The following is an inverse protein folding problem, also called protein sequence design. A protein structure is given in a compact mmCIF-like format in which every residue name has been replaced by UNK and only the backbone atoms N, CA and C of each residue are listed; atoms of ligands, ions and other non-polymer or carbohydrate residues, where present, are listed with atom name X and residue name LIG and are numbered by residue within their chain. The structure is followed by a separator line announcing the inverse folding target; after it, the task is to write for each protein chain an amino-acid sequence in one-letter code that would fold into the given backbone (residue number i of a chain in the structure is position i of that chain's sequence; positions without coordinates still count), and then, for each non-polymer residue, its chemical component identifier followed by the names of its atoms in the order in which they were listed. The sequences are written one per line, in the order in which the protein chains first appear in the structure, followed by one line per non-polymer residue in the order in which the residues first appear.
data_IF_771645053850
#
_entry.id   IF_771645053850
#
_cell.length_a   1.000
_cell.length_b   1.000
_cell.length_c   1.000
_cell.angle_alpha   90.00
_cell.angle_beta   90.00
_cell.angle_gamma   90.00
#
_symmetry.space_group_name_H-M   'P 1'
#
loop_
_entity.id
_entity.type
_entity.pdbx_description
1 polymer ?
#
# COMPACT_ATOMS: atom_id res chain seq x y z
N UNK A 1 8.32 -21.72 -5.12
CA UNK A 1 7.04 -21.73 -4.77
C UNK A 1 6.52 -20.83 -5.85
N UNK A 2 5.72 -21.12 -6.83
CA UNK A 2 5.10 -20.03 -7.51
C UNK A 2 3.94 -19.54 -7.35
N UNK A 3 4.35 -17.93 -7.32
CA UNK A 3 2.82 -16.90 -7.19
C UNK A 3 2.45 -15.69 -7.96
N UNK A 4 1.05 -16.59 -7.71
CA UNK A 4 0.46 -15.20 -8.99
C UNK A 4 -0.01 -14.01 -8.03
N UNK A 5 0.49 -12.67 -8.90
CA UNK A 5 0.65 -11.70 -8.12
C UNK A 5 -0.58 -10.86 -8.84
N UNK A 6 -1.21 -10.55 -8.64
CA UNK A 6 -2.57 -9.47 -9.45
C UNK A 6 -2.04 -8.44 -8.66
N UNK A 7 -2.18 -7.21 -10.04
CA UNK A 7 -2.31 -5.77 -9.90
C UNK A 7 -0.21 -5.52 -10.02
N UNK A 8 0.06 -6.24 -10.81
CA UNK A 8 1.69 -6.45 -10.98
C UNK A 8 2.22 -4.98 -11.94
N UNK A 9 1.46 -4.26 -12.40
CA UNK A 9 1.67 -2.88 -13.22
C UNK A 9 1.59 -2.09 -12.21
N UNK A 10 0.65 -1.82 -11.08
CA UNK A 10 0.82 -1.17 -9.65
C UNK A 10 2.08 -0.95 -8.69
N UNK A 11 1.92 0.11 -8.20
CA UNK A 11 3.44 0.55 -7.06
C UNK A 11 3.50 -0.77 -6.41
N UNK A 12 2.83 -1.19 -5.80
CA UNK A 12 3.24 -2.32 -4.38
C UNK A 12 4.06 -3.41 -5.52
N UNK A 13 2.89 -3.85 -7.00
CA UNK A 13 3.61 -4.94 -7.30
C UNK A 13 4.71 -4.98 -8.16
N UNK A 14 5.04 -3.44 -8.70
CA UNK A 14 6.37 -3.79 -9.04
C UNK A 14 7.29 -3.73 -8.26
N UNK A 15 6.96 -3.59 -7.10
CA UNK A 15 8.10 -3.43 -6.16
C UNK A 15 8.08 -5.10 -5.56
N UNK A 16 7.11 -5.85 -5.58
CA UNK A 16 7.20 -7.18 -5.63
C UNK A 16 8.02 -8.14 -6.50
N UNK A 17 7.49 -7.47 -7.95
CA UNK A 17 8.46 -8.13 -8.85
C UNK A 17 10.37 -7.70 -8.93
N UNK A 18 10.72 -6.50 -8.80
CA UNK A 18 11.67 -6.10 -8.55
C UNK A 18 12.51 -6.98 -7.85
N UNK A 19 11.92 -7.39 -6.11
CA UNK A 19 12.54 -7.59 -4.94
C UNK A 19 12.56 -8.94 -4.59
N UNK A 20 11.43 -9.67 -5.01
CA UNK A 20 10.87 -10.94 -5.06
C UNK A 20 11.05 -12.08 -6.00
N UNK A 21 11.33 -11.22 -6.94
CA UNK A 21 10.99 -12.53 -8.58
C UNK A 21 12.47 -13.67 -8.57
N UNK A 22 13.91 -13.02 -7.94
CA UNK A 22 14.90 -13.78 -7.57
C UNK A 22 14.46 -14.88 -6.91
N UNK A 23 13.52 -14.70 -5.94
CA UNK A 23 13.62 -15.81 -4.59
C UNK A 23 11.90 -16.75 -5.31
N UNK A 24 10.72 -15.97 -5.65
CA UNK A 24 9.88 -16.94 -6.40
C UNK A 24 9.45 -16.71 -7.64
N UNK A 25 8.65 -17.82 -8.34
CA UNK A 25 8.62 -17.83 -9.92
C UNK A 25 7.02 -16.89 -9.79
N UNK A 26 7.03 -15.39 -9.96
CA UNK A 26 6.16 -14.49 -10.05
C UNK A 26 5.37 -14.55 -11.48
N UNK A 27 4.22 -15.32 -11.37
CA UNK A 27 3.23 -14.94 -12.52
C UNK A 27 2.36 -13.47 -12.21
N UNK A 28 2.41 -12.43 -13.06
CA UNK A 28 2.12 -11.75 -12.80
C UNK A 28 1.33 -10.87 -14.32
N UNK A 29 0.31 -11.73 -14.70
CA UNK A 29 -0.59 -11.46 -15.94
C UNK A 29 -1.31 -9.40 -16.00
N UNK A 30 -0.72 -9.02 -17.76
CA UNK A 30 -1.71 -8.13 -17.32
C UNK A 30 -2.99 -8.29 -17.52
N UNK A 31 -3.94 -7.44 -17.39
CA UNK A 31 -5.67 -7.14 -17.86
C UNK A 31 -6.01 -7.78 -19.11
N UNK A 32 -5.31 -7.83 -20.15
CA UNK A 32 -5.46 -8.50 -21.66
C UNK A 32 -5.31 -9.99 -20.96
N UNK A 33 -4.44 -10.52 -20.18
CA UNK A 33 -4.69 -12.15 -19.92
C UNK A 33 -5.38 -12.33 -18.77
N UNK A 34 -5.87 -11.50 -17.80
CA UNK A 34 -6.29 -11.89 -17.08
C UNK A 34 -7.73 -10.82 -16.22
N UNK A 35 -8.28 -10.63 -16.79
CA UNK A 35 -9.31 -10.17 -16.24
C UNK A 35 -10.05 -10.73 -15.17
N UNK A 36 -9.55 -9.65 -13.82
CA UNK A 36 -10.07 -10.76 -12.81
C UNK A 36 -11.52 -10.61 -12.28
N UNK A 37 -12.23 -9.58 -12.83
CA UNK A 37 -13.77 -9.23 -13.08
C UNK A 37 -14.57 -10.39 -13.57
N UNK A 38 -14.02 -10.95 -14.77
CA UNK A 38 -14.51 -12.21 -14.96
C UNK A 38 -14.32 -13.58 -13.96
N UNK A 39 -15.15 -14.36 -14.35
CA UNK A 39 -15.19 -15.56 -13.03
C UNK A 39 -14.50 -16.94 -14.07
N UNK A 40 -15.22 -16.94 -15.10
CA UNK A 40 -15.09 -18.13 -15.76
C UNK A 40 -13.37 -17.43 -16.34
N UNK A 41 -12.69 -16.16 -16.85
CA UNK A 41 -11.17 -16.38 -17.17
C UNK A 41 -10.78 -16.32 -16.06
N UNK A 42 -10.83 -16.04 -14.76
CA UNK A 42 -9.71 -16.89 -13.68
C UNK A 42 -9.71 -17.86 -13.27
N UNK A 43 -10.89 -18.66 -13.73
CA UNK A 43 -11.06 -19.95 -13.33
C UNK A 43 -10.11 -20.74 -14.42
N UNK A 44 -10.37 -20.11 -15.48
CA UNK A 44 -10.13 -21.10 -16.62
C UNK A 44 -8.31 -20.38 -16.94
N UNK A 45 -7.28 -19.38 -16.37
CA UNK A 45 -6.38 -19.03 -15.97
C UNK A 45 -5.63 -19.50 -15.08
N UNK A 46 -6.30 -19.97 -13.87
CA UNK A 46 -5.89 -20.74 -12.65
C UNK A 46 -5.64 -22.36 -13.06
N UNK A 47 -6.80 -22.59 -13.77
CA UNK A 47 -6.45 -24.57 -14.42
C UNK A 47 -5.36 -24.51 -15.32
N UNK A 48 -4.76 -23.38 -15.91
CA UNK A 48 -3.53 -23.62 -17.20
C UNK A 48 -2.27 -23.12 -16.19
N UNK A 49 -2.74 -22.23 -15.27
CA UNK A 49 -1.37 -21.76 -14.53
C UNK A 49 -1.37 -22.30 -13.10
N UNK A 50 -1.00 -23.47 -12.67
CA UNK A 50 -1.16 -23.63 -10.84
C UNK A 50 -0.10 -23.17 -10.36
N UNK A 51 -0.58 -22.54 -9.12
CA UNK A 51 0.21 -21.80 -8.24
C UNK A 51 0.25 -21.92 -7.06
N UNK A 52 1.08 -21.80 -6.32
CA UNK A 52 1.33 -21.92 -4.78
C UNK A 52 0.22 -21.32 -3.93
N UNK A 53 0.51 -19.44 -4.25
CA UNK A 53 0.15 -19.09 -3.33
C UNK A 53 -0.09 -18.07 -4.31
N UNK A 54 -1.29 -16.85 -4.06
CA UNK A 54 -1.70 -15.99 -4.62
C UNK A 54 -1.18 -14.47 -3.28
N UNK A 55 -0.23 -13.40 -4.31
CA UNK A 55 -0.48 -12.29 -3.56
C UNK A 55 -1.62 -11.03 -4.34
N UNK A 56 -2.78 -10.72 -3.86
CA UNK A 56 -3.89 -9.66 -4.72
C UNK A 56 -3.94 -8.13 -3.93
N UNK A 57 -2.66 -8.06 -5.09
CA UNK A 57 -2.03 -6.44 -4.71
C UNK A 57 -3.34 -5.49 -5.64
N UNK A 58 -4.40 -6.00 -6.62
CA UNK A 58 -4.86 -5.62 -7.35
C UNK A 58 -6.30 -4.81 -6.56
N UNK A 59 -6.26 -3.71 -7.13
CA UNK A 59 -7.23 -2.71 -6.21
C UNK A 59 -7.90 -1.83 -7.28
N UNK A 60 -8.97 -1.55 -7.67
CA UNK A 60 -10.15 -0.25 -8.75
C UNK A 60 -9.21 1.21 -7.49
N UNK A 61 -8.61 1.74 -7.88
CA UNK A 61 -8.42 3.26 -7.10
C UNK A 61 -9.02 3.98 -7.30
N UNK A 62 -9.05 5.30 -6.12
CA UNK A 62 -10.49 5.86 -6.04
C UNK A 62 -9.63 7.19 -5.74
N UNK A 63 -8.82 7.39 -6.00
CA UNK A 63 -7.94 8.96 -6.10
C UNK A 63 -7.98 9.58 -7.43
N UNK A 64 -7.87 10.80 -7.36
CA UNK A 64 -8.41 11.54 -8.42
C UNK A 64 -7.51 11.64 -9.59
N UNK A 65 -6.40 11.11 -9.77
CA UNK A 65 -5.93 10.66 -10.77
C UNK A 65 -5.77 9.17 -11.54
N UNK A 66 -7.21 8.87 -10.58
CA UNK A 66 -7.40 7.34 -11.17
C UNK A 66 -8.55 7.66 -12.50
N UNK A 67 -8.11 6.71 -13.62
CA UNK A 67 -8.33 6.75 -15.24
C UNK A 67 -10.35 6.58 -14.48
N UNK A 68 -10.85 5.57 -14.25
CA UNK A 68 -12.11 6.00 -13.28
C UNK A 68 -12.14 5.16 -11.63
N UNK A 69 -12.33 6.18 -10.93
CA UNK A 69 -12.53 6.02 -9.31
C UNK A 69 -13.91 5.86 -9.22
N UNK A 70 -14.37 5.11 -10.03
CA UNK A 70 -16.21 4.58 -9.55
C UNK A 70 -16.07 3.31 -9.65
N UNK A 71 -17.53 2.87 -8.77
CA UNK A 71 -17.30 1.51 -8.81
C UNK A 71 -16.30 0.88 -7.70
N UNK A 72 -15.80 1.29 -6.82
CA UNK A 72 -14.86 0.41 -5.76
C UNK A 72 -14.97 -0.75 -5.30
N UNK A 73 -16.34 -0.43 -4.42
CA UNK A 73 -16.81 -1.61 -3.71
C UNK A 73 -16.98 -2.86 -4.70
N UNK A 74 -17.37 -2.61 -5.54
CA UNK A 74 -18.53 -3.71 -6.66
C UNK A 74 -17.23 -4.26 -7.51
N UNK A 75 -15.89 -3.80 -7.67
CA UNK A 75 -14.90 -4.34 -8.84
C UNK A 75 -13.75 -4.73 -7.37
N UNK A 76 -13.47 -4.36 -6.40
CA UNK A 76 -12.79 -4.91 -5.43
C UNK A 76 -13.41 -6.05 -4.83
N UNK A 77 -14.61 -6.07 -4.27
CA UNK A 77 -15.04 -7.38 -3.88
C UNK A 77 -15.90 -8.82 -5.51
N UNK A 78 -15.87 -8.22 -6.69
CA UNK A 78 -15.81 -8.95 -7.50
C UNK A 78 -14.38 -9.27 -7.74
N UNK A 79 -13.50 -9.17 -8.30
CA UNK A 79 -11.75 -9.89 -8.55
C UNK A 79 -11.51 -10.27 -7.11
N UNK A 80 -11.97 -9.75 -6.06
CA UNK A 80 -11.45 -10.43 -4.48
C UNK A 80 -12.39 -12.26 -4.50
N UNK A 81 -13.76 -11.88 -4.95
CA UNK A 81 -14.84 -13.06 -5.30
C UNK A 81 -14.28 -14.02 -6.08
N UNK A 82 -14.13 -13.93 -7.15
CA UNK A 82 -13.61 -14.64 -8.14
C UNK A 82 -12.26 -15.32 -7.90
N UNK A 83 -11.29 -14.54 -7.00
CA UNK A 83 -10.07 -15.44 -6.53
C UNK A 83 -10.75 -16.82 -5.39
N UNK A 84 -11.65 -15.81 -4.41
CA UNK A 84 -12.13 -17.33 -3.53
C UNK A 84 -12.77 -18.35 -4.10
N UNK A 85 -13.48 -18.32 -5.37
CA UNK A 85 -14.07 -19.37 -5.84
C UNK A 85 -13.26 -20.24 -6.66
N UNK A 86 -11.97 -20.01 -6.75
CA UNK A 86 -11.02 -20.81 -7.13
C UNK A 86 -10.00 -21.92 -6.03
N UNK A 87 -11.02 -21.34 -4.89
CA UNK A 87 -9.62 -21.24 -3.57
C UNK A 87 -8.74 -22.71 -3.56
N UNK A 88 -9.84 -24.00 -3.99
CA UNK A 88 -8.56 -25.18 -4.13
C UNK A 88 -7.70 -25.14 -5.24
N UNK A 89 -7.53 -24.16 -6.49
CA UNK A 89 -6.08 -24.02 -7.31
C UNK A 89 -4.91 -22.81 -6.73
N UNK A 90 -5.15 -22.49 -5.26
CA UNK A 90 -3.60 -22.08 -4.65
C UNK A 90 -3.93 -22.74 -3.14
N UNK A 91 -2.94 -22.56 -2.54
CA UNK A 91 -2.71 -22.67 -0.79
C UNK A 91 -2.87 -21.91 -0.06
N UNK A 92 -2.22 -20.34 -0.33
CA UNK A 92 -1.93 -19.62 0.58
C UNK A 92 -2.57 -17.98 -0.32
N UNK A 93 -3.08 -16.94 0.02
CA UNK A 93 -3.27 -15.62 -0.48
C UNK A 93 -2.81 -14.22 0.55
N UNK A 94 -2.43 -14.05 0.08
CA UNK A 94 -2.05 -12.47 1.02
C UNK A 94 -2.79 -11.28 0.83
N UNK A 95 -3.91 -11.31 1.05
CA UNK A 95 -4.71 -9.96 0.81
C UNK A 95 -4.43 -8.58 1.11
N UNK A 96 -3.82 -7.84 0.33
CA UNK A 96 -3.46 -6.60 0.32
C UNK A 96 -4.27 -5.31 0.40
N UNK A 97 -4.69 -5.48 1.64
CA UNK A 97 -5.71 -4.46 2.31
C UNK A 97 -5.64 -2.89 2.37
N UNK A 98 -6.21 -2.62 3.71
CA UNK A 98 -5.82 -1.22 4.40
C UNK A 98 -5.98 -0.97 5.49
N UNK A 99 -4.72 -0.22 6.13
CA UNK A 99 -5.91 0.71 7.51
C UNK A 99 -7.29 1.40 7.36
N UNK A 100 -7.96 1.75 6.38
CA UNK A 100 -8.36 2.57 5.66
C UNK A 100 -9.87 1.65 6.13
N UNK A 101 -10.01 0.39 6.86
CA UNK A 101 -10.74 -0.59 7.02
C UNK A 101 -11.54 0.25 8.74
N UNK A 102 -10.60 0.91 9.40
CA UNK A 102 -10.62 1.45 10.64
C UNK A 102 -11.83 2.31 10.40
N UNK A 103 -11.66 3.25 8.86
CA UNK A 103 -12.69 4.43 9.00
C UNK A 103 -12.00 5.41 8.96
N UNK A 104 -11.83 6.14 7.68
CA UNK A 104 -10.47 7.64 7.87
C UNK A 104 -11.70 8.70 8.03
N UNK A 105 -13.11 8.56 8.45
CA UNK A 105 -13.48 9.73 8.34
C UNK A 105 -13.50 10.48 10.21
N UNK A 106 -12.57 9.99 11.25
CA UNK A 106 -12.39 10.24 12.44
C UNK A 106 -10.93 9.99 12.61
N UNK A 107 -10.70 10.41 13.96
CA UNK A 107 -9.01 9.78 13.92
C UNK A 107 -8.90 8.14 13.97
N UNK A 108 -7.82 7.94 13.30
CA UNK A 108 -7.43 6.78 13.41
C UNK A 108 -6.30 6.49 14.72
N UNK A 109 -6.24 6.41 15.28
CA UNK A 109 -5.08 6.34 16.56
C UNK A 109 -4.59 5.23 17.06
N UNK A 110 -3.40 4.75 16.04
CA UNK A 110 -2.84 3.16 17.22
C UNK A 110 -3.53 2.04 16.93
N UNK A 111 -4.71 2.43 16.17
CA UNK A 111 -5.65 1.12 15.76
C UNK A 111 -5.26 -0.34 15.94
N UNK A 112 -5.22 -1.15 16.34
CA UNK A 112 -5.09 -2.29 16.30
C UNK A 112 -5.72 -3.73 15.62
N UNK A 113 -6.12 -4.61 15.46
CA UNK A 113 -6.84 -5.36 14.35
C UNK A 113 -8.42 -5.43 14.79
N UNK A 114 -8.02 -5.73 16.40
CA UNK A 114 -9.22 -5.29 17.18
C UNK A 114 -10.39 -4.88 16.95
N UNK A 115 -9.99 -3.87 16.44
CA UNK A 115 -10.92 -1.79 16.44
C UNK A 115 -11.18 -2.23 14.92
N UNK A 116 -11.65 -3.25 13.92
CA UNK A 116 -11.90 -3.96 12.72
C UNK A 116 -13.29 -3.79 13.42
N UNK A 117 -14.56 -3.10 12.99
CA UNK A 117 -16.13 -3.38 13.02
C UNK A 117 -16.16 -2.00 14.35
N UNK A 118 -15.27 -1.56 14.97
CA UNK A 118 -16.08 -0.42 15.46
C UNK A 118 -16.45 1.03 14.88
N UNK A 119 -15.62 0.99 13.81
CA UNK A 119 -16.47 1.89 12.70
C UNK A 119 -16.52 2.00 11.50
N UNK A 120 -17.66 2.00 10.67
CA UNK A 120 -17.88 1.50 9.26
C UNK A 120 -17.64 3.02 8.81
N UNK A 121 -16.70 2.39 7.55
CA UNK A 121 -15.92 3.41 7.27
C UNK A 121 -16.72 4.47 5.86
N UNK A 122 -16.85 5.32 6.08
CA UNK A 122 -17.90 6.44 5.28
C UNK A 122 -17.70 6.85 3.73
N UNK A 123 -16.39 6.35 3.55
CA UNK A 123 -15.98 6.80 2.24
C UNK A 123 -15.62 5.16 1.16
N UNK A 124 -16.13 5.05 -0.22
CA UNK A 124 -16.13 3.81 -0.88
C UNK A 124 -15.07 3.07 -0.85
N UNK A 125 -13.55 3.58 -0.34
CA UNK A 125 -12.41 2.42 -0.54
C UNK A 125 -12.40 1.79 0.34
N UNK A 126 -12.55 2.51 2.11
CA UNK A 126 -12.21 2.22 3.38
C UNK A 126 -13.62 0.88 2.81
N UNK A 127 -15.04 1.67 2.72
CA UNK A 127 -15.92 0.59 2.82
C UNK A 127 -15.85 -0.74 2.33
N UNK A 128 -15.32 -0.58 0.94
CA UNK A 128 -14.53 -1.67 0.65
C UNK A 128 -13.69 -2.87 1.16
N UNK A 129 -12.87 -2.23 1.62
CA UNK A 129 -11.60 -2.75 2.69
C UNK A 129 -12.35 -3.71 3.78
N UNK A 130 -13.41 -2.72 4.36
CA UNK A 130 -14.14 -3.70 5.62
C UNK A 130 -15.38 -4.72 5.00
N UNK A 131 -15.69 -4.16 3.82
CA UNK A 131 -16.33 -5.76 3.90
C UNK A 131 -15.53 -6.78 3.45
N UNK A 132 -14.09 -6.36 2.76
CA UNK A 132 -13.48 -7.71 1.71
C UNK A 132 -12.17 -8.02 3.52
N UNK A 133 -12.60 -7.38 4.27
CA UNK A 133 -11.66 -7.86 5.84
C UNK A 133 -12.84 -8.60 6.26
N UNK A 134 -13.90 -8.27 6.22
CA UNK A 134 -15.14 -9.33 7.14
C UNK A 134 -14.70 -10.78 6.53
N UNK A 135 -14.94 -10.76 5.33
CA UNK A 135 -15.14 -12.09 4.12
C UNK A 135 -13.50 -13.01 4.52
N UNK A 136 -12.45 -12.02 4.30
CA UNK A 136 -11.31 -12.36 4.72
C UNK A 136 -10.96 -13.80 6.24
N UNK A 137 -11.16 -12.56 7.25
CA UNK A 137 -11.33 -13.09 8.37
C UNK A 137 -12.23 -14.92 8.57
N UNK A 138 -13.28 -15.30 7.55
CA UNK A 138 -13.52 -16.37 7.40
C UNK A 138 -12.97 -17.57 6.87
N UNK A 139 -11.54 -17.37 6.03
CA UNK A 139 -11.22 -18.07 5.06
C UNK A 139 -9.55 -17.99 5.55
N UNK A 140 -9.44 -19.72 6.45
CA UNK A 140 -7.94 -19.61 6.61
C UNK A 140 -7.42 -19.96 5.91
N UNK A 141 -7.22 -20.04 4.79
CA UNK A 141 -6.44 -19.45 3.60
C UNK A 141 -5.62 -18.51 2.92
N UNK A 142 -6.68 -17.32 4.07
CA UNK A 142 -6.27 -15.76 3.74
C UNK A 142 -5.67 -15.47 4.67
N UNK A 143 -4.43 -14.45 4.39
CA UNK A 143 -3.76 -13.68 5.19
C UNK A 143 -4.42 -12.52 5.37
N UNK A 144 -4.72 -11.27 5.95
CA UNK A 144 -4.91 -10.17 5.31
C UNK A 144 -3.84 -9.38 5.87
N UNK A 145 -3.05 -8.38 4.96
CA UNK A 145 -1.87 -7.48 5.15
C UNK A 145 -2.63 -6.14 5.34
N UNK A 146 -2.87 -5.03 6.61
CA UNK A 146 -3.41 -3.60 6.36
C UNK A 146 -2.14 -2.72 6.68
N UNK A 147 -1.52 -2.48 5.24
CA UNK A 147 -0.49 -1.19 5.58
C UNK A 147 -1.59 -0.28 5.42
N UNK A 148 -1.10 0.84 6.04
CA UNK A 148 -1.50 2.18 6.71
C UNK A 148 -0.76 3.49 5.27
N UNK A 149 0.19 3.83 5.22
CA UNK A 149 0.76 4.80 4.19
C UNK A 149 1.98 4.39 3.72
N UNK A 150 1.84 3.45 2.63
CA UNK A 150 3.41 2.99 1.91
C UNK A 150 3.42 4.49 0.96
N UNK A 151 5.26 4.28 0.91
CA UNK A 151 5.82 5.09 0.45
C UNK A 151 7.00 4.54 -0.45
N UNK A 152 7.27 4.65 -1.29
CA UNK A 152 8.38 4.50 -2.39
C UNK A 152 8.67 4.40 -3.51
N UNK A 153 10.15 3.75 -4.17
CA UNK A 153 9.63 3.32 -6.02
C UNK A 153 8.53 3.15 -6.82
N UNK A 154 8.27 3.94 -7.28
CA UNK A 154 7.06 3.65 -8.60
C UNK A 154 5.77 4.08 -8.08
N UNK A 155 5.83 4.72 -6.65
CA UNK A 155 4.59 5.25 -6.18
C UNK A 155 4.27 6.62 -7.06
N UNK A 156 2.68 6.84 -7.31
CA UNK A 156 2.21 8.29 -7.82
C UNK A 156 3.08 9.56 -7.51
N UNK A 157 4.01 10.33 -7.50
CA UNK A 157 4.33 11.23 -7.20
C UNK A 157 3.74 12.17 -7.48
N UNK A 158 2.85 12.43 -8.45
CA UNK A 158 1.96 13.65 -8.49
C UNK A 158 0.70 13.62 -7.29
N UNK A 159 0.25 12.62 -6.43
CA UNK A 159 -0.60 12.85 -5.34
C UNK A 159 -0.11 12.06 -4.12
N UNK A 160 0.87 11.51 -4.44
CA UNK A 160 1.13 10.79 -2.37
C UNK A 160 2.32 11.93 -1.73
N UNK A 161 1.99 12.10 -0.81
CA UNK A 161 2.76 13.31 0.11
C UNK A 161 4.46 13.29 -0.20
N UNK A 162 5.29 11.91 -0.02
CA UNK A 162 6.21 11.94 0.23
C UNK A 162 7.23 12.10 -1.14
N UNK A 163 6.90 11.49 -2.31
CA UNK A 163 7.05 11.23 -3.54
C UNK A 163 6.89 12.84 -3.84
N UNK A 164 5.67 13.42 -4.11
CA UNK A 164 5.70 14.51 -4.04
C UNK A 164 6.88 15.81 -3.69
N UNK A 165 7.30 15.73 -2.24
CA UNK A 165 8.04 16.80 -1.96
C UNK A 165 9.16 16.61 -2.29
N UNK A 166 9.89 15.35 -2.50
CA UNK A 166 10.85 14.90 -3.34
C UNK A 166 11.08 15.40 -4.50
N UNK A 167 9.93 15.55 -5.57
CA UNK A 167 10.01 15.39 -6.75
C UNK A 167 10.03 17.19 -6.82
N UNK A 168 8.95 17.88 -6.28
CA UNK A 168 9.07 19.21 -5.94
C UNK A 168 10.78 20.02 -5.49
N UNK A 169 11.19 19.27 -4.73
CA UNK A 169 12.50 19.99 -3.94
C UNK A 169 13.69 19.70 -5.65
N UNK A 170 13.62 18.67 -6.37
CA UNK A 170 14.48 18.23 -7.51
C UNK A 170 14.20 19.44 -8.21
N UNK A 171 13.08 20.02 -8.43
CA UNK A 171 12.75 21.29 -9.56
C UNK A 171 13.18 22.78 -8.71
N UNK A 172 13.56 22.94 -7.31
CA UNK A 172 13.31 24.13 -6.87
C UNK A 172 12.06 24.99 -6.39
N UNK A 173 10.95 23.87 -6.19
CA UNK A 173 9.97 23.84 -5.98
C UNK A 173 10.02 23.94 -4.26
N UNK A 174 8.37 24.61 -3.84
CA UNK A 174 8.38 24.73 -1.75
C UNK A 174 7.90 23.37 -1.68
N UNK A 175 7.90 22.59 -0.57
CA UNK A 175 7.34 21.51 -0.21
C UNK A 175 5.82 22.48 0.37
N UNK A 176 4.68 21.59 -0.20
CA UNK A 176 3.58 22.04 0.20
C UNK A 176 2.74 21.14 1.22
N UNK A 177 2.07 21.30 2.12
CA UNK A 177 1.11 20.08 2.60
C UNK A 177 -0.09 21.24 3.50
N UNK A 178 -1.45 20.57 2.92
CA UNK A 178 -3.01 20.85 3.45
C UNK A 178 -3.09 21.64 5.20
N UNK A 179 -2.52 20.52 5.82
CA UNK A 179 -2.79 20.43 7.11
C UNK A 179 -1.69 19.23 7.65
N UNK A 180 -1.08 20.31 8.71
CA UNK A 180 0.14 18.79 9.62
C UNK A 180 -1.13 17.51 10.01
N UNK A 181 -0.49 16.38 10.13
CA UNK A 181 -1.45 15.15 10.51
C UNK A 181 -0.12 14.44 10.95
N UNK A 182 -0.64 13.71 11.72
CA UNK A 182 0.33 11.77 12.02
C UNK A 182 -0.29 11.13 11.00
N UNK A 183 0.87 10.19 10.69
CA UNK A 183 0.65 8.96 10.18
C UNK A 183 2.00 7.80 10.43
N UNK A 184 1.10 6.66 10.33
CA UNK A 184 2.18 5.69 9.76
C UNK A 184 2.65 5.35 8.38
N UNK A 185 3.66 5.72 8.00
CA UNK A 185 4.48 5.55 7.16
C UNK A 185 5.62 4.49 7.25
N UNK A 186 4.91 3.66 6.09
CA UNK A 186 5.66 2.17 5.63
C UNK A 186 6.78 2.38 4.33
N UNK A 187 7.88 2.39 4.21
CA UNK A 187 9.24 2.37 3.52
C UNK A 187 8.50 0.97 2.47
N UNK A 188 8.49 1.19 1.34
CA UNK A 188 8.11 -0.17 0.35
C UNK A 188 8.81 -1.19 0.95
N UNK A 189 10.08 -1.07 0.69
CA UNK A 189 11.14 -2.38 0.72
C UNK A 189 10.92 -3.34 2.10
N UNK A 190 10.39 -2.62 3.04
CA UNK A 190 10.47 -3.26 4.69
C UNK A 190 9.07 -4.02 4.28
N UNK A 191 7.68 -3.87 3.30
CA UNK A 191 7.06 -4.58 3.05
C UNK A 191 7.34 -5.97 2.56
N UNK A 192 8.75 -5.77 1.74
CA UNK A 192 8.84 -7.01 0.88
C UNK A 192 9.02 -8.30 1.86
N UNK A 193 10.28 -8.54 2.98
CA UNK A 193 10.60 -9.34 4.21
C UNK A 193 9.24 -10.11 4.88
N UNK A 194 7.88 -8.86 4.77
CA UNK A 194 6.69 -9.10 5.56
C UNK A 194 5.68 -10.01 4.33
N UNK A 195 5.89 -9.65 3.16
CA UNK A 195 5.18 -10.92 2.37
C UNK A 195 5.70 -12.25 2.21
N UNK A 196 7.30 -12.05 2.04
CA UNK A 196 8.11 -13.23 1.71
C UNK A 196 7.75 -14.01 3.02
N UNK A 197 7.53 -13.68 4.60
CA UNK A 197 7.43 -14.70 5.55
C UNK A 197 5.70 -14.87 5.25
N UNK A 198 4.85 -14.30 5.21
CA UNK A 198 3.65 -14.70 5.17
C UNK A 198 3.13 -15.91 4.20
N UNK A 199 4.20 -15.49 3.01
CA UNK A 199 4.11 -16.71 1.79
C UNK A 199 4.50 -17.92 2.79
N UNK A 200 5.69 -18.43 3.81
CA UNK A 200 6.44 -19.21 4.03
C UNK A 200 5.63 -19.99 5.07
N UNK A 201 4.55 -18.89 5.96
CA UNK A 201 4.51 -18.98 7.67
C UNK A 201 2.52 -19.88 6.87
N UNK A 202 3.12 -21.33 7.04
CA UNK A 202 1.36 -21.86 6.67
C UNK A 202 0.48 -21.95 8.06
N UNK A 203 1.05 -21.35 9.11
CA UNK A 203 0.21 -21.45 10.28
C UNK A 203 -0.41 -19.71 10.65
N UNK A 204 0.41 -19.16 10.49
CA UNK A 204 -0.17 -17.33 10.65
C UNK A 204 -1.76 -17.37 9.69
N UNK A 205 -2.28 -16.52 10.50
CA UNK A 205 -3.97 -16.92 10.21
C UNK A 205 -4.15 -15.23 10.54
N UNK A 206 -5.27 -14.54 9.57
CA UNK A 206 -6.12 -13.20 9.92
C UNK A 206 -5.28 -12.33 9.75
N UNK A 207 -5.65 -10.73 9.97
CA UNK A 207 -5.43 -9.92 9.80
C UNK A 207 -3.89 -9.43 10.71
N UNK A 208 -3.45 -8.77 10.30
CA UNK A 208 -1.74 -7.91 10.27
C UNK A 208 -2.00 -6.65 10.10
N UNK A 209 -1.64 -5.73 11.06
CA UNK A 209 -1.08 -4.17 10.22
C UNK A 209 0.32 -4.34 9.88
N UNK A 210 0.44 -3.70 8.94
CA UNK A 210 2.03 -3.80 8.48
C UNK A 210 1.85 -1.82 8.60
N UNK A 211 3.20 -1.50 9.67
CA UNK A 211 3.63 -0.12 9.83
C UNK A 211 4.82 -0.34 10.71
N UNK A 212 5.62 0.56 10.74
CA UNK A 212 6.90 1.05 11.61
C UNK A 212 6.37 1.11 12.85
N UNK A 213 6.88 1.17 13.97
CA UNK A 213 6.90 1.71 15.37
C UNK A 213 7.18 3.17 15.40
N UNK A 214 7.55 4.38 14.74
CA UNK A 214 7.33 4.89 14.53
C UNK A 214 6.00 5.72 13.85
N UNK A 215 5.85 7.17 14.28
CA UNK A 215 5.03 7.87 13.34
C UNK A 215 5.31 9.31 13.09
N UNK A 216 5.22 9.39 12.20
CA UNK A 216 5.84 10.75 11.63
C UNK A 216 4.40 11.72 11.25
N UNK A 217 4.66 13.21 11.47
CA UNK A 217 4.35 14.43 11.33
C UNK A 217 4.41 14.61 9.84
N UNK A 218 3.57 15.16 9.04
CA UNK A 218 3.47 15.41 7.73
C UNK A 218 4.67 16.83 7.79
N UNK A 219 4.82 17.28 8.45
CA UNK A 219 5.61 18.63 8.67
C UNK A 219 7.28 18.05 8.90
N UNK A 220 6.96 16.88 9.71
CA UNK A 220 8.25 16.51 9.94
C UNK A 220 8.79 15.50 8.63
N UNK A 221 8.18 14.80 8.25
CA UNK A 221 8.60 14.42 6.55
C UNK A 221 8.97 15.60 5.86
N UNK A 222 8.41 16.55 5.76
CA UNK A 222 8.80 17.64 4.81
C UNK A 222 10.17 18.18 5.11
N UNK A 223 10.31 18.44 6.15
CA UNK A 223 11.68 18.79 7.00
C UNK A 223 12.86 18.30 6.54
N UNK A 224 12.49 16.51 6.86
CA UNK A 224 13.39 15.45 6.66
C UNK A 224 13.36 15.40 4.81
N UNK A 225 12.68 15.43 3.79
CA UNK A 225 12.86 16.10 2.49
C UNK A 225 13.56 17.28 2.08
N UNK A 226 13.40 18.12 2.77
CA UNK A 226 14.03 19.40 2.35
C UNK A 226 15.25 18.99 2.95
N UNK A 227 15.64 18.84 3.75
CA UNK A 227 16.96 18.22 4.25
C UNK A 227 17.88 17.52 3.90
N UNK A 228 17.30 16.41 2.98
CA UNK A 228 17.75 15.10 1.97
C UNK A 228 18.13 15.94 0.27
N UNK A 229 17.22 17.23 0.35
CA UNK A 229 17.45 17.80 -0.80
C UNK A 229 19.23 18.32 -0.91
N UNK A 230 19.43 18.71 0.28
CA UNK A 230 20.40 19.92 0.58
C UNK A 230 20.40 21.22 0.86
N UNK A 231 18.93 21.80 -0.10
CA UNK A 231 18.80 23.00 -0.31
C UNK A 231 17.83 23.51 0.63
N UNK A 232 17.78 25.06 0.53
CA UNK A 232 17.25 25.71 1.63
C UNK A 232 15.81 26.76 0.60
N UNK A 233 14.80 25.08 0.65
CA UNK A 233 13.66 25.28 0.28
C UNK A 233 12.35 25.74 1.83
N UNK A 234 11.32 26.68 1.60
CA UNK A 234 10.44 26.42 2.33
C UNK A 234 9.64 25.64 2.79
N UNK A 235 8.68 25.17 3.27
CA UNK A 235 7.78 24.07 3.87
C UNK A 235 6.50 25.21 4.30
N UNK A 236 5.43 25.22 3.31
CA UNK A 236 4.31 26.16 2.78
C UNK A 236 3.08 24.91 3.90
N UNK A 237 2.55 25.60 4.45
CA UNK A 237 1.29 24.46 5.53
C UNK A 237 -0.23 25.62 5.20
N UNK A 238 -0.68 24.97 4.68
CA UNK A 238 -1.83 25.96 3.89
C UNK A 238 -3.12 26.38 5.25
N UNK A 239 -3.00 25.50 6.13
CA UNK A 239 -4.24 25.38 7.20
C UNK A 239 -3.84 25.07 8.62
N UNK A 240 -3.58 26.18 9.42
CA UNK A 240 -3.19 25.99 10.74
C UNK A 240 -4.11 24.58 11.36
N UNK A 241 -3.21 24.08 12.82
CA UNK A 241 -3.62 23.00 13.30
C UNK A 241 -3.12 21.77 12.89
N UNK A 242 -3.85 20.80 13.48
CA UNK A 242 -3.27 19.00 13.10
C UNK A 242 -5.09 18.58 12.91
N UNK A 243 -4.20 17.79 11.49
CA UNK A 243 -5.90 17.49 10.85
C UNK A 243 -5.95 15.89 11.16
N UNK A 244 -6.90 15.04 11.40
CA UNK A 244 -6.84 13.38 11.86
C UNK A 244 -5.90 12.58 11.53
N UNK A 245 -6.08 12.26 12.42
CA UNK A 245 -4.64 11.03 13.08
C UNK A 245 -4.84 9.71 12.13
N UNK A 246 -4.04 9.23 11.62
CA UNK A 246 -3.68 7.79 10.98
C UNK A 246 -2.69 6.88 11.06
N UNK A 247 -2.70 6.59 11.95
CA UNK A 247 -1.77 5.25 12.61
C UNK A 247 -2.42 4.20 13.03
N UNK A 248 -1.61 2.89 13.07
CA UNK A 248 -1.49 1.86 13.47
C UNK A 248 -0.59 1.36 14.32
N UNK A 249 -1.01 0.08 15.13
CA UNK A 249 -0.23 -0.34 16.09
C UNK A 249 0.28 -1.77 15.64
N UNK A 250 1.67 -2.49 15.85
CA UNK A 250 1.88 -3.45 14.73
C UNK A 250 2.26 -4.54 15.82
N UNK A 251 1.66 -4.51 17.41
CA UNK A 251 2.35 -5.62 18.36
C UNK A 251 1.48 -6.84 17.55
N UNK A 252 0.71 -6.98 17.08
CA UNK A 252 0.53 -8.88 16.32
C UNK A 252 1.68 -8.56 15.52
N UNK A 253 2.13 -7.63 14.63
CA UNK A 253 3.24 -8.23 13.25
C UNK A 253 4.58 -8.42 13.94
N UNK A 254 4.67 -7.32 14.89
CA UNK A 254 6.11 -7.94 15.64
C UNK A 254 6.22 -9.25 16.61
N UNK A 255 5.12 -9.87 17.39
CA UNK A 255 4.79 -10.55 17.82
C UNK A 255 5.01 -11.95 16.91
N UNK A 256 4.17 -11.97 15.61
CA UNK A 256 4.78 -12.78 14.30
C UNK A 256 5.90 -12.35 13.86
N UNK A 257 6.84 -11.79 13.54
CA UNK A 257 8.26 -11.89 13.50
C UNK A 257 9.12 -10.61 14.12
N UNK A 258 9.50 -11.09 15.46
CA UNK A 258 10.27 -10.62 16.34
C UNK A 258 11.25 -9.50 15.91
N UNK A 259 12.21 -10.35 14.39
CA UNK A 259 13.09 -9.80 14.38
C UNK A 259 13.05 -9.02 13.21
N UNK A 260 11.58 -8.52 12.85
CA UNK A 260 11.83 -7.64 11.90
C UNK A 260 12.43 -6.35 11.76
N UNK A 261 12.92 -6.02 10.69
CA UNK A 261 13.46 -4.26 11.43
C UNK A 261 12.94 -3.15 10.78
N UNK A 262 12.39 -2.50 11.20
CA UNK A 262 12.09 -1.04 9.70
C UNK A 262 12.78 -0.21 9.49
N UNK A 263 12.91 0.18 8.37
CA UNK A 263 14.01 1.15 7.60
C UNK A 263 13.53 2.81 8.57
N UNK A 264 14.52 3.37 9.19
CA UNK A 264 13.96 4.83 10.04
C UNK A 264 14.00 5.67 8.84
N UNK A 265 12.84 6.61 8.67
CA UNK A 265 12.22 7.00 7.38
C UNK A 265 13.23 8.32 6.92
N UNK A 266 13.79 8.75 7.37
CA UNK A 266 15.23 9.38 7.00
C UNK A 266 15.96 8.51 6.29
N UNK A 267 16.44 7.79 6.65
CA UNK A 267 17.17 6.89 5.73
C UNK A 267 16.22 6.27 4.30
N UNK A 268 14.99 6.19 4.72
CA UNK A 268 14.07 5.71 3.49
C UNK A 268 13.56 6.69 2.35
N UNK A 269 13.51 8.22 2.98
CA UNK A 269 13.49 9.64 2.20
C UNK A 269 14.90 9.78 1.42
N UNK A 270 16.19 9.19 2.45
CA UNK A 270 17.42 9.82 1.47
C UNK A 270 17.72 8.83 0.12
N UNK A 271 17.04 7.38 0.37
CA UNK A 271 17.33 6.56 -0.52
C UNK A 271 15.98 6.59 -1.32
N UNK A 272 15.29 7.15 -1.45
CA UNK A 272 14.35 7.60 -2.19
C UNK A 272 14.39 8.90 -3.10
N UNK A 273 14.87 9.89 -2.35
CA UNK A 273 15.20 11.21 -3.05
C UNK A 273 16.35 10.76 -4.01
N UNK A 274 17.58 9.98 -3.96
CA UNK A 274 18.35 9.37 -4.83
C UNK A 274 17.84 8.44 -5.97
N UNK A 275 16.94 8.07 -5.22
CA UNK A 275 16.34 7.26 -6.96
C UNK A 275 15.23 8.01 -7.90
N UNK A 276 14.67 9.37 -7.31
CA UNK A 276 14.05 10.20 -8.28
C UNK A 276 14.93 11.10 -8.63
N UNK A 277 15.92 11.34 -8.15
CA UNK A 277 17.24 12.27 -8.80
C UNK A 277 17.78 11.30 -10.11
N UNK A 278 18.05 10.06 -10.11
CA UNK A 278 18.48 9.48 -10.90
C UNK A 278 17.41 9.63 -11.83
N UNK A 279 16.03 9.85 -12.42
CA UNK A 279 15.05 9.33 -12.25
C UNK A 279 14.38 10.61 -13.29
N UNK A 280 14.61 11.51 -12.53
CA UNK A 280 14.01 13.00 -12.72
C UNK A 280 13.57 13.45 -14.25
N UNK A 281 13.96 12.88 -14.81
CA UNK A 281 13.82 13.05 -16.37
C UNK A 281 12.42 12.76 -16.91
N UNK A 282 12.07 11.65 -16.31
CA UNK A 282 10.95 11.02 -16.07
C UNK A 282 9.82 11.58 -15.56
N UNK A 283 9.66 12.26 -14.75
CA UNK A 283 8.85 13.74 -13.90
C UNK A 283 8.12 14.68 -14.79
N UNK A 284 7.14 15.19 -14.96
CA UNK A 284 6.57 15.87 -15.62
C UNK A 284 6.17 16.81 -14.08
N UNK A 285 7.23 18.41 -14.88
CA UNK A 285 6.75 19.23 -13.88
C UNK A 285 5.48 19.96 -13.75
N UNK A 286 4.55 20.06 -14.32
CA UNK A 286 3.04 20.41 -14.28
C UNK A 286 2.40 20.10 -13.32
N UNK A 287 2.67 18.62 -13.51
CA UNK A 287 1.96 17.78 -12.15
C UNK A 287 2.22 18.33 -10.87
N UNK A 288 3.67 18.81 -10.42
CA UNK A 288 3.88 19.52 -9.37
C UNK A 288 3.32 20.45 -8.80
N UNK A 289 2.62 21.35 -9.82
CA UNK A 289 2.46 22.79 -9.67
C UNK A 289 0.81 22.71 -8.93
N UNK A 290 0.21 21.62 -9.07
CA UNK A 290 -1.22 21.28 -8.51
C UNK A 290 -0.44 21.18 -6.61
N UNK A 291 -0.82 22.34 -5.97
CA UNK A 291 -1.27 22.19 -4.23
C UNK A 291 -1.99 20.61 -3.64
N UNK A 292 -1.27 20.12 -2.21
CA UNK A 292 -1.93 19.67 -1.90
C UNK A 292 -2.32 19.91 -0.68
#
# INVERSE_FOLDING_TARGET
MKVLLTGGSGFIGRNVIAQLGGRYEILAPTHAELELTDADAVAAWLARHPVDAVIHAAVRPGHRNAADPSRQLEINLRTYLNLIRCRDSWGRMLYLSSGAVYGTQGDVVRATEADEGCVVPADEHGFSRYVLAGLARHDPGVVELRPFGVFGKYEDYAIRFISNAICKTLFDLPVTLRRDRRFSYLWVDDLMPVLAHFLEAPAARGAFNVTPDATDSLRDLADLVVAASGKDLPVRVAQEGVGLEYTGDNARLRAEMPDLRFTPTSAAVERLYGWYAAHKSGIVYEELLVDK
#
